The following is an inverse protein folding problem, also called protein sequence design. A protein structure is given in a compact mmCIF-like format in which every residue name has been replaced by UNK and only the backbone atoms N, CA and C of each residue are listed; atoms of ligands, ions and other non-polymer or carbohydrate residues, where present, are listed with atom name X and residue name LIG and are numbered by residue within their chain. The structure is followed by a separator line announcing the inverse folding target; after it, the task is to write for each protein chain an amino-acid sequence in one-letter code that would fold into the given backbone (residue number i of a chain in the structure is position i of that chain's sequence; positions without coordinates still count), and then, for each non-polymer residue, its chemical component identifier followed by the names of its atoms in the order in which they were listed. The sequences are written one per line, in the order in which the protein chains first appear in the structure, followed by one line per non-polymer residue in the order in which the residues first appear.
data_IF_335406053114
#
_entry.id   IF_335406053114
#
_cell.length_a   1.000
_cell.length_b   1.000
_cell.length_c   1.000
_cell.angle_alpha   90.00
_cell.angle_beta   90.00
_cell.angle_gamma   90.00
#
_symmetry.space_group_name_H-M   'P 1'
#
loop_
_entity.id
_entity.type
_entity.pdbx_description
1 polymer ?
#
# COMPACT_ATOMS: atom_id res chain seq x y z
N UNK A 1 -3.28 -13.22 5.31
CA UNK A 1 -2.75 -13.21 4.45
C UNK A 1 -3.79 -12.91 3.81
N UNK A 2 -4.48 -12.18 2.64
CA UNK A 2 -5.82 -11.59 2.08
C UNK A 2 -5.53 -12.53 0.65
N UNK A 3 -6.47 -12.82 0.00
CA UNK A 3 -5.98 -12.80 -1.34
C UNK A 3 -7.14 -11.92 -2.33
N UNK A 4 -6.04 -10.51 -2.76
CA UNK A 4 -6.84 -9.50 -3.50
C UNK A 4 -7.33 -9.99 -4.40
N UNK A 5 -6.82 -11.15 -5.15
CA UNK A 5 -7.62 -11.24 -6.54
C UNK A 5 -8.81 -11.87 -6.18
N UNK A 6 -9.39 -12.59 -5.37
CA UNK A 6 -10.66 -13.12 -5.49
C UNK A 6 -11.43 -11.64 -4.56
N UNK A 7 -11.03 -10.67 -4.37
CA UNK A 7 -11.64 -9.53 -4.00
C UNK A 7 -12.09 -9.09 -5.42
N UNK A 8 -11.01 -8.59 -6.05
CA UNK A 8 -11.04 -7.58 -7.16
C UNK A 8 -10.70 -7.76 -8.36
N UNK A 9 -10.10 -9.04 -8.70
CA UNK A 9 -9.53 -9.49 -9.94
C UNK A 9 -8.04 -9.32 -10.04
N UNK A 10 -7.77 -9.76 -11.58
CA UNK A 10 -6.43 -9.46 -12.05
C UNK A 10 -5.65 -8.69 -12.47
N UNK A 11 -4.75 -7.75 -11.55
CA UNK A 11 -4.47 -6.53 -12.29
C UNK A 11 -3.07 -6.78 -13.50
N UNK A 12 -3.23 -6.40 -14.78
CA UNK A 12 -2.46 -6.81 -15.74
C UNK A 12 -1.22 -6.38 -15.47
N UNK A 13 0.22 -6.53 -15.70
CA UNK A 13 1.50 -6.27 -15.09
C UNK A 13 1.94 -5.09 -15.64
N UNK A 14 1.44 -5.14 -16.84
CA UNK A 14 2.27 -4.22 -18.10
C UNK A 14 1.70 -3.18 -18.79
N UNK A 15 0.01 -2.97 -17.83
CA UNK A 15 -1.26 -1.78 -18.39
C UNK A 15 -1.59 -1.69 -17.16
N UNK A 16 -1.89 -0.12 -17.19
CA UNK A 16 -2.42 0.72 -16.26
C UNK A 16 -4.13 0.34 -16.37
N UNK A 17 -3.97 -0.67 -16.40
CA UNK A 17 -5.68 -1.48 -17.02
C UNK A 17 -5.88 -1.54 -15.45
N UNK A 18 -7.30 -1.53 -14.61
CA UNK A 18 -7.43 -1.79 -13.37
C UNK A 18 -8.80 -2.70 -13.70
N UNK A 19 -8.81 -3.94 -13.10
CA UNK A 19 -10.28 -4.98 -13.63
C UNK A 19 -10.94 -3.99 -13.80
N UNK A 20 -12.03 -4.24 -14.65
CA UNK A 20 -13.49 -3.53 -15.20
C UNK A 20 -14.03 -4.23 -14.01
N UNK A 21 -14.59 -3.11 -12.95
CA UNK A 21 -15.60 -4.00 -11.87
C UNK A 21 -16.44 -4.61 -12.53
N UNK A 22 -17.55 -4.40 -13.38
CA UNK A 22 -18.53 -5.27 -14.15
C UNK A 22 -18.01 -6.49 -14.65
N UNK A 23 -16.75 -6.99 -14.82
CA UNK A 23 -15.83 -8.29 -15.15
C UNK A 23 -15.56 -9.19 -14.42
N UNK A 24 -15.95 -9.14 -13.54
CA UNK A 24 -15.44 -9.97 -12.01
C UNK A 24 -15.91 -11.04 -11.82
N UNK A 25 -15.16 -11.81 -12.34
CA UNK A 25 -16.13 -13.18 -12.88
C UNK A 25 -16.86 -14.41 -11.46
N UNK A 26 -16.99 -13.43 -10.31
CA UNK A 26 -17.91 -13.95 -9.32
C UNK A 26 -18.16 -12.69 -8.26
N UNK A 27 -18.80 -12.36 -8.52
CA UNK A 27 -19.64 -11.11 -7.39
C UNK A 27 -19.65 -11.71 -5.64
N UNK A 28 -20.18 -13.35 -5.79
CA UNK A 28 -20.92 -14.04 -4.91
C UNK A 28 -19.22 -14.19 -4.06
N UNK A 29 -18.20 -14.30 -4.51
CA UNK A 29 -16.98 -14.71 -4.50
C UNK A 29 -16.21 -13.18 -3.35
N UNK A 30 -15.97 -12.40 -3.96
CA UNK A 30 -16.16 -11.07 -3.49
C UNK A 30 -16.72 -10.95 -1.92
N UNK A 31 -18.11 -10.91 -2.17
CA UNK A 31 -18.88 -11.14 -0.74
C UNK A 31 -18.39 -12.00 0.18
N UNK A 32 -18.21 -12.99 0.25
CA UNK A 32 -17.65 -13.98 0.87
C UNK A 32 -16.48 -13.58 1.41
N UNK A 33 -15.72 -13.23 0.61
CA UNK A 33 -14.08 -12.94 1.11
C UNK A 33 -13.87 -11.73 1.74
N UNK A 34 -15.21 -11.01 1.72
CA UNK A 34 -15.46 -9.25 2.35
C UNK A 34 -15.84 -9.98 3.68
N UNK A 35 -16.99 -10.90 3.84
CA UNK A 35 -17.65 -11.31 5.18
C UNK A 35 -16.79 -11.96 5.89
N UNK A 36 -15.65 -12.95 5.26
CA UNK A 36 -14.94 -13.87 6.30
C UNK A 36 -13.78 -12.78 6.65
N UNK A 37 -13.38 -11.80 6.13
CA UNK A 37 -12.19 -10.26 6.22
C UNK A 37 -13.46 -10.38 7.60
N UNK A 38 -14.19 -9.71 7.62
CA UNK A 38 -14.72 -8.80 8.50
C UNK A 38 -14.97 -9.36 9.68
N UNK A 39 -15.42 -10.92 9.75
CA UNK A 39 -15.48 -11.80 10.22
C UNK A 39 -13.94 -11.93 11.69
N UNK A 40 -12.83 -11.99 10.56
CA UNK A 40 -11.86 -11.81 11.51
C UNK A 40 -11.53 -10.77 11.93
N UNK A 41 -11.58 -9.88 11.10
CA UNK A 41 -11.35 -8.26 11.95
C UNK A 41 -11.98 -8.00 13.01
N UNK A 42 -13.59 -8.19 13.66
CA UNK A 42 -14.20 -8.88 14.47
C UNK A 42 -13.61 -9.62 16.05
N UNK A 43 -13.15 -10.92 15.31
CA UNK A 43 -12.58 -11.85 16.32
C UNK A 43 -11.41 -11.02 17.13
N UNK A 44 -10.61 -10.60 16.28
CA UNK A 44 -9.42 -10.19 17.11
C UNK A 44 -9.57 -8.72 17.26
N UNK A 45 -10.54 -7.82 17.39
CA UNK A 45 -10.46 -6.16 17.72
C UNK A 45 -10.38 -5.90 18.70
N UNK A 46 -9.97 -6.93 19.88
CA UNK A 46 -9.17 -6.38 20.74
C UNK A 46 -7.31 -6.42 21.05
N UNK A 47 -6.93 -7.15 20.01
CA UNK A 47 -5.59 -7.05 19.66
C UNK A 47 -5.24 -5.52 19.72
N UNK A 48 -3.96 -5.44 20.36
CA UNK A 48 -2.91 -4.29 20.15
C UNK A 48 -2.82 -3.66 18.79
N UNK A 49 -1.58 -4.71 18.07
CA UNK A 49 -1.97 -4.06 16.12
C UNK A 49 -2.55 -5.28 16.03
N UNK A 50 -3.41 -5.12 14.39
CA UNK A 50 -4.26 -5.71 13.19
C UNK A 50 -2.92 -5.25 12.02
N UNK A 51 -2.86 -6.59 11.68
CA UNK A 51 -2.22 -6.49 10.33
C UNK A 51 -2.91 -7.21 9.15
N UNK A 52 -3.23 -6.35 7.96
CA UNK A 52 -3.82 -7.01 7.01
C UNK A 52 -2.77 -7.00 5.58
N UNK A 53 -2.28 -8.48 5.10
CA UNK A 53 -1.35 -8.79 4.41
C UNK A 53 -2.09 -9.34 2.81
N UNK A 54 -2.28 -8.14 2.25
CA UNK A 54 -2.91 -9.10 0.56
C UNK A 54 -1.46 -8.63 -0.73
N UNK A 55 -1.79 -9.06 -1.87
CA UNK A 55 -0.55 -9.10 -3.02
C UNK A 55 -1.08 -7.39 -3.57
N UNK A 56 -2.08 -6.75 -4.15
CA UNK A 56 -2.12 -5.63 -4.63
C UNK A 56 -2.61 -4.74 -3.42
N UNK A 57 -1.53 -3.31 -3.92
CA UNK A 57 -1.96 -2.20 -3.34
C UNK A 57 -3.83 -1.91 -2.74
N UNK A 58 -3.90 -1.18 -1.95
CA UNK A 58 -5.38 -0.22 -1.87
C UNK A 58 -5.13 0.93 -2.34
N UNK A 59 -3.27 1.33 -1.94
CA UNK A 59 -3.25 2.71 -2.77
C UNK A 59 -1.57 2.31 -2.79
N UNK A 60 -0.92 3.90 -4.45
CA UNK A 60 0.13 2.96 -4.25
C UNK A 60 0.61 4.67 -4.84
N UNK A 61 2.05 4.82 -5.09
CA UNK A 61 2.42 6.33 -5.58
C UNK A 61 3.88 5.18 -6.88
N UNK A 62 3.30 4.29 -6.92
CA UNK A 62 4.06 2.78 -8.39
C UNK A 62 3.52 3.08 -9.72
N UNK A 63 3.77 2.21 -10.29
CA UNK A 63 3.42 2.56 -11.64
C UNK A 63 2.07 2.10 -11.92
N UNK A 64 1.22 0.98 -10.90
CA UNK A 64 -0.20 0.82 -11.39
C UNK A 64 -0.96 1.70 -10.52
N UNK A 65 -0.54 2.33 -9.55
CA UNK A 65 -1.27 3.01 -8.54
C UNK A 65 -2.08 2.60 -7.68
N UNK A 66 -3.20 3.44 -7.39
CA UNK A 66 -4.91 3.30 -6.71
C UNK A 66 -5.41 2.20 -7.38
N UNK A 67 -5.88 0.78 -6.61
CA UNK A 67 -6.79 -0.07 -6.47
C UNK A 67 -7.82 0.48 -6.66
N UNK A 68 -8.60 1.04 -7.32
CA UNK A 68 -9.93 1.56 -7.10
C UNK A 68 -10.82 0.60 -6.81
N UNK A 69 -10.76 -0.62 -7.07
CA UNK A 69 -11.96 -1.77 -6.03
C UNK A 69 -11.36 -2.17 -4.79
N UNK A 70 -10.21 -2.40 -4.97
CA UNK A 70 -9.23 -2.45 -2.75
C UNK A 70 -10.05 -1.12 -2.44
N UNK A 71 -9.84 0.08 -2.74
CA UNK A 71 -9.78 1.54 -2.01
C UNK A 71 -11.82 1.40 -2.01
N UNK A 72 -12.67 0.64 -2.71
CA UNK A 72 -14.54 0.87 -3.00
C UNK A 72 -14.73 -0.16 -1.51
N UNK A 73 -14.34 -1.35 -1.61
CA UNK A 73 -14.11 -2.39 -0.50
C UNK A 73 -14.00 -2.82 -0.12
N UNK A 74 -12.29 -3.05 0.25
CA UNK A 74 -11.72 -3.09 1.25
C UNK A 74 -11.10 -2.11 2.42
N UNK A 75 -10.75 -0.92 2.01
CA UNK A 75 -10.41 0.62 2.66
C UNK A 75 -11.56 0.70 3.84
N UNK A 76 -12.49 0.87 4.04
CA UNK A 76 -13.61 0.61 4.62
C UNK A 76 -13.53 -0.04 5.88
N UNK A 77 -13.18 -1.31 5.53
CA UNK A 77 -13.15 -2.21 6.39
C UNK A 77 -12.19 -2.14 7.26
N UNK A 78 -10.99 -1.76 6.62
CA UNK A 78 -9.40 -1.50 6.90
C UNK A 78 -9.79 -0.02 8.36
N UNK A 79 -10.18 0.52 8.28
CA UNK A 79 -10.57 2.08 8.93
C UNK A 79 -11.47 1.96 9.53
N UNK A 80 -12.47 1.07 9.69
CA UNK A 80 -13.84 0.53 10.34
C UNK A 80 -13.23 -0.13 11.78
N UNK A 81 -11.84 -0.96 11.61
CA UNK A 81 -11.95 -1.72 12.70
C UNK A 81 -10.13 -1.10 13.23
N UNK A 82 -10.09 0.21 12.79
CA UNK A 82 -8.84 0.47 12.87
C UNK A 82 -7.51 -0.53 12.50
N UNK A 83 -7.36 -0.99 11.55
CA UNK A 83 -6.10 -2.15 11.36
C UNK A 83 -4.74 -1.07 11.57
N UNK A 84 -3.57 -1.67 12.24
CA UNK A 84 -2.52 -1.13 11.86
C UNK A 84 -1.62 -0.46 10.94
N UNK A 85 -1.72 -1.63 9.73
CA UNK A 85 -1.20 -1.34 9.06
C UNK A 85 -1.57 -2.27 7.98
N UNK A 86 -2.32 -2.27 6.64
CA UNK A 86 -1.92 -2.75 5.50
C UNK A 86 -1.01 -3.11 4.69
N UNK A 87 -0.76 -4.46 4.17
CA UNK A 87 0.89 -4.38 3.67
C UNK A 87 0.84 -5.22 2.49
N UNK A 88 0.90 -4.48 1.41
CA UNK A 88 1.17 -5.15 0.02
C UNK A 88 2.94 -5.38 -0.71
N UNK A 89 2.39 -6.10 -1.91
CA UNK A 89 3.72 -5.80 -3.00
C UNK A 89 3.03 -5.52 -4.05
N UNK A 90 3.44 -6.57 -5.46
CA UNK A 90 2.89 -6.15 -6.66
C UNK A 90 3.57 -4.70 -7.22
N UNK A 91 3.72 -3.21 -7.00
CA UNK A 91 4.05 -2.41 -7.02
C UNK A 91 5.53 -2.75 -6.92
N UNK A 92 6.46 -2.54 -7.61
CA UNK A 92 8.07 -3.08 -7.25
C UNK A 92 9.02 -1.39 -6.72
N UNK A 93 8.61 -1.33 -5.60
CA UNK A 93 8.76 -0.17 -4.94
C UNK A 93 8.61 -0.73 -3.29
N UNK A 94 9.68 0.52 -2.87
CA UNK A 94 8.86 0.36 -0.72
C UNK A 94 8.17 1.44 -0.96
N UNK A 95 7.47 1.43 0.11
CA UNK A 95 6.22 2.71 0.36
C UNK A 95 5.65 2.77 1.73
N UNK A 96 5.86 3.68 2.22
CA UNK A 96 4.98 4.02 2.90
C UNK A 96 3.83 5.90 3.04
N UNK A 97 2.45 4.88 3.16
CA UNK A 97 1.43 6.03 2.73
C UNK A 97 0.40 5.98 3.55
N UNK A 98 0.01 7.13 3.56
CA UNK A 98 -1.07 7.22 4.25
C UNK A 98 -2.50 7.33 3.52
N UNK A 99 -3.51 7.26 3.76
CA UNK A 99 -4.91 8.16 2.62
C UNK A 99 -5.96 8.13 4.13
N UNK A 100 -6.17 9.54 3.51
CA UNK A 100 -7.20 10.17 3.79
C UNK A 100 -8.36 10.41 2.98
N UNK A 101 -9.37 9.08 3.21
CA UNK A 101 -10.57 9.71 2.42
C UNK A 101 -11.31 10.99 3.08
N UNK A 102 -11.14 11.32 2.18
CA UNK A 102 -12.23 12.73 2.34
C UNK A 102 -13.67 12.04 2.23
N UNK A 103 -14.31 11.03 2.05
CA UNK A 103 -15.38 10.84 1.44
C UNK A 103 -16.03 10.28 2.77
N UNK A 104 -15.48 10.36 3.75
CA UNK A 104 -17.13 10.46 5.36
C UNK A 104 -17.78 11.47 5.19
N UNK A 105 -17.70 12.27 4.57
CA UNK A 105 -18.83 13.58 4.10
C UNK A 105 -20.10 13.06 3.46
N UNK A 106 -19.64 11.58 2.79
CA UNK A 106 -21.05 10.48 1.73
C UNK A 106 -21.53 9.61 2.80
N UNK A 107 -21.50 9.55 4.08
CA UNK A 107 -22.05 8.38 4.83
C UNK A 107 -22.12 9.24 6.37
N UNK A 108 -22.58 10.85 6.13
CA UNK A 108 -22.93 11.29 7.11
C UNK A 108 -22.39 11.22 8.43
N UNK A 109 -20.92 10.56 8.77
CA UNK A 109 -20.02 10.61 10.08
C UNK A 109 -18.91 11.45 9.89
N UNK A 110 -18.90 12.88 10.41
CA UNK A 110 -17.88 13.85 10.09
C UNK A 110 -16.45 12.99 9.56
N UNK A 111 -15.57 13.91 9.24
CA UNK A 111 -14.28 13.49 8.77
C UNK A 111 -13.37 13.90 10.20
N UNK A 112 -12.95 12.87 11.14
CA UNK A 112 -11.61 12.82 11.71
C UNK A 112 -10.53 12.61 11.15
N UNK A 113 -9.90 13.73 10.90
CA UNK A 113 -8.38 13.51 10.23
C UNK A 113 -7.18 13.02 11.13
N UNK A 114 -7.85 12.73 12.75
CA UNK A 114 -6.95 12.25 13.60
C UNK A 114 -7.26 10.71 13.71
N UNK A 115 -8.18 10.27 13.23
CA UNK A 115 -8.88 8.57 13.50
C UNK A 115 -8.51 7.65 12.48
N UNK A 116 -7.76 8.09 11.22
CA UNK A 116 -7.34 7.18 10.57
C UNK A 116 -5.79 6.99 10.46
N UNK A 117 -5.59 5.66 11.37
CA UNK A 117 -4.31 5.52 11.97
C UNK A 117 -3.41 4.52 11.06
N UNK A 118 -4.10 3.76 10.19
CA UNK A 118 -4.03 2.76 8.98
C UNK A 118 -2.81 3.17 8.61
N UNK A 119 -1.62 2.25 8.41
CA UNK A 119 -0.23 2.58 7.20
C UNK A 119 -1.03 1.62 6.11
N UNK A 120 -0.21 2.28 4.95
CA UNK A 120 -0.33 1.60 4.24
C UNK A 120 1.18 1.65 3.74
N UNK A 121 1.51 0.24 3.60
CA UNK A 121 3.11 -0.76 3.34
C UNK A 121 3.47 -1.33 2.13
N UNK A 122 3.74 -0.37 0.85
CA UNK A 122 4.50 -1.17 -0.03
C UNK A 122 5.75 -2.08 -0.08
N UNK A 123 5.77 -3.24 0.04
CA UNK A 123 7.27 -4.09 0.45
C UNK A 123 7.19 -4.97 -1.00
N UNK A 124 7.54 -4.06 -2.33
CA UNK A 124 7.23 -4.76 -3.74
C UNK A 124 8.93 -5.18 -4.00
N UNK A 125 9.48 -5.03 -3.85
CA UNK A 125 11.15 -4.99 -4.24
C UNK A 125 12.14 -6.03 -4.23
N UNK A 126 11.41 -7.49 -3.82
CA UNK A 126 12.15 -8.53 -3.47
C UNK A 126 13.12 -8.94 -4.37
N UNK A 127 12.68 -8.81 -5.98
CA UNK A 127 12.99 -9.50 -7.00
C UNK A 127 13.22 -8.33 -8.44
N UNK A 128 11.83 -7.66 -8.68
CA UNK A 128 11.99 -6.56 -9.84
C UNK A 128 11.97 -5.36 -8.91
N UNK A 129 12.09 -4.62 -10.01
CA UNK A 129 12.27 -2.87 -9.51
C UNK A 129 11.75 -1.68 -10.54
N UNK A 130 11.05 -0.80 -10.14
CA UNK A 130 10.21 0.40 -10.90
C UNK A 130 11.08 1.21 -9.96
N UNK A 131 11.33 2.56 -11.33
CA UNK A 131 11.48 3.89 -10.77
C UNK A 131 10.32 4.98 -11.33
N UNK A 132 8.83 4.51 -11.81
CA UNK A 132 8.06 4.89 -12.08
C UNK A 132 7.34 5.86 -10.31
N UNK A 133 7.50 6.82 -10.44
CA UNK A 133 6.49 7.37 -8.75
C UNK A 133 5.80 8.02 -9.65
N UNK A 134 4.40 7.73 -9.43
CA UNK A 134 3.66 9.43 -9.94
C UNK A 134 3.48 10.53 -8.69
N UNK A 135 2.91 11.65 -9.01
CA UNK A 135 3.11 12.86 -8.53
C UNK A 135 2.13 13.30 -7.18
N UNK A 136 2.70 13.80 -6.22
CA UNK A 136 1.51 14.50 -5.28
C UNK A 136 0.05 14.74 -5.56
N UNK A 137 0.14 15.04 -6.87
CA UNK A 137 -0.87 15.71 -7.06
C UNK A 137 -2.10 14.47 -7.46
N UNK A 138 -1.81 13.36 -8.62
CA UNK A 138 -2.17 12.62 -9.03
C UNK A 138 -2.74 11.25 -7.82
N UNK A 139 -1.75 11.63 -7.10
CA UNK A 139 -1.96 10.59 -5.47
C UNK A 139 -3.04 11.17 -5.06
N UNK A 140 -3.73 12.16 -4.59
CA UNK A 140 -4.28 12.64 -3.97
C UNK A 140 -5.41 11.80 -3.93
N UNK A 141 -6.19 11.61 -2.67
CA UNK A 141 -6.46 12.45 -1.43
C UNK A 141 -5.09 10.83 -0.60
N UNK A 142 -4.01 10.27 -1.15
CA UNK A 142 -3.07 9.68 -0.29
C UNK A 142 -1.69 10.61 -0.25
N UNK A 143 -1.59 10.40 0.97
CA UNK A 143 0.48 10.88 1.26
C UNK A 143 1.32 10.28 1.20
N UNK A 144 2.27 10.82 0.56
CA UNK A 144 3.86 10.11 0.54
C UNK A 144 4.33 10.29 1.46
N UNK A 145 4.88 9.42 2.40
CA UNK A 145 5.52 9.63 3.44
C UNK A 145 6.84 9.00 3.55
N UNK A 146 7.01 8.02 2.34
CA UNK A 146 8.44 7.51 2.22
C UNK A 146 7.73 6.51 0.61
N UNK A 147 9.13 6.86 -0.13
CA UNK A 147 8.88 6.23 -1.56
C UNK A 147 10.63 5.29 -2.50
N UNK A 148 10.85 4.97 -2.32
CA UNK A 148 12.47 4.17 -2.49
C UNK A 148 11.60 3.44 -4.03
N UNK A 149 12.86 2.78 -5.12
CA UNK A 149 14.24 4.00 -5.01
C UNK A 149 13.06 5.51 -5.45
N UNK A 150 13.78 6.10 -4.87
CA UNK A 150 13.58 7.75 -5.19
C UNK A 150 14.26 8.26 -6.76
N UNK A 151 13.15 9.08 -7.67
CA UNK A 151 13.60 9.56 -9.15
C UNK A 151 14.63 10.61 -8.35
N UNK A 152 15.75 10.18 -9.09
CA UNK A 152 16.51 11.27 -9.06
C UNK A 152 16.71 12.34 -10.37
N UNK A 153 15.45 13.09 -9.91
CA UNK A 153 15.19 15.14 -10.72
C UNK A 153 16.16 16.00 -10.66
N UNK A 154 17.40 15.54 -10.03
CA UNK A 154 18.00 16.89 -9.66
C UNK A 154 19.12 16.81 -10.31
N UNK A 155 18.98 16.85 -12.15
CA UNK A 155 20.43 17.69 -12.82
C UNK A 155 19.27 17.26 -14.40
N UNK A 156 18.51 18.38 -14.82
CA UNK A 156 18.30 19.02 -15.92
C UNK A 156 19.26 18.76 -16.89
N UNK A 157 20.29 18.58 -16.94
CA UNK A 157 21.67 18.57 -17.83
C UNK A 157 22.13 17.72 -18.65
N UNK A 158 21.79 16.06 -18.60
CA UNK A 158 21.95 14.98 -19.04
C UNK A 158 21.51 14.20 -19.59
N UNK A 159 20.24 14.62 -20.31
CA UNK A 159 19.65 13.70 -21.09
C UNK A 159 20.06 13.31 -22.39
N UNK A 160 21.19 13.37 -22.55
CA UNK A 160 22.12 12.83 -23.67
C UNK A 160 23.21 12.50 -22.99
N UNK A 161 23.21 10.85 -23.25
CA UNK A 161 24.34 9.88 -23.39
C UNK A 161 24.28 9.06 -22.14
N UNK A 162 23.03 8.15 -22.07
CA UNK A 162 23.75 6.95 -21.87
C UNK A 162 22.32 5.85 -21.39
N UNK A 163 21.72 5.38 -22.81
CA UNK A 163 20.51 4.28 -22.57
C UNK A 163 21.43 2.76 -21.83
N UNK A 164 22.59 2.79 -21.67
CA UNK A 164 22.77 1.42 -21.18
C UNK A 164 23.18 1.58 -19.58
N UNK A 165 23.24 2.60 -19.07
CA UNK A 165 23.35 2.94 -17.32
C UNK A 165 22.30 2.74 -16.62
N UNK A 166 20.72 2.74 -16.88
CA UNK A 166 19.87 2.61 -16.51
C UNK A 166 19.11 1.09 -15.26
N UNK A 167 20.92 0.25 -15.78
CA UNK A 167 20.93 -0.74 -14.87
C UNK A 167 22.00 -0.94 -13.92
N UNK A 168 21.55 0.51 -13.07
CA UNK A 168 21.98 0.92 -11.53
C UNK A 168 21.92 -0.05 -10.54
N UNK A 169 22.38 -1.11 -10.42
CA UNK A 169 23.22 -1.74 -9.24
C UNK A 169 22.30 -1.78 -7.75
N UNK A 170 21.02 -1.14 -7.78
CA UNK A 170 20.08 -1.49 -6.61
C UNK A 170 19.32 -2.12 -6.33
N UNK A 171 19.26 -3.40 -5.76
CA UNK A 171 19.14 -4.65 -5.70
C UNK A 171 18.29 -5.77 -5.09
N UNK A 172 16.84 -4.14 -4.86
CA UNK A 172 15.84 -4.34 -4.27
C UNK A 172 16.03 -3.89 -2.56
N UNK A 173 15.22 -4.47 -1.93
CA UNK A 173 14.36 -3.98 -0.75
C UNK A 173 13.43 -4.60 -0.23
N UNK A 174 13.85 -4.75 1.25
CA UNK A 174 12.22 -5.18 2.27
C UNK A 174 12.11 -4.50 3.51
N UNK A 175 10.67 -4.65 4.00
CA UNK A 175 10.58 -4.24 5.31
C UNK A 175 10.98 -4.93 6.44
N UNK A 176 10.99 -4.90 7.45
CA UNK A 176 11.82 -5.36 8.34
C UNK A 176 9.87 -4.59 9.36
N UNK A 177 9.58 -5.75 10.30
CA UNK A 177 8.46 -5.28 11.17
C UNK A 177 8.87 -5.82 12.76
N UNK A 178 8.94 -5.10 13.82
CA UNK A 178 8.99 -5.61 15.10
C UNK A 178 8.03 -4.78 16.18
N UNK A 179 7.62 -5.60 16.76
CA UNK A 179 6.10 -5.24 17.16
C UNK A 179 6.52 -5.65 19.09
N UNK A 180 6.13 -4.75 19.76
CA UNK A 180 6.91 -4.70 21.18
C UNK A 180 4.96 -4.51 21.65
N UNK A 181 4.72 -4.71 23.14
CA UNK A 181 3.72 -4.01 24.15
C UNK A 181 3.00 -2.54 23.65
N UNK A 182 4.58 -1.35 23.32
CA UNK A 182 4.48 -0.12 23.14
C UNK A 182 4.33 0.08 22.32
N UNK A 183 5.28 0.09 20.80
CA UNK A 183 5.15 -0.01 20.01
C UNK A 183 5.26 -0.97 18.85
N UNK A 184 4.80 -0.78 17.69
CA UNK A 184 5.48 -1.33 15.99
C UNK A 184 6.45 -0.38 15.61
N UNK A 185 7.10 -1.16 15.42
CA UNK A 185 8.64 -0.12 14.30
C UNK A 185 8.56 -1.08 12.67
N UNK A 186 8.42 -0.45 11.93
CA UNK A 186 8.46 -0.74 10.29
C UNK A 186 10.02 -0.02 10.01
N UNK A 187 10.79 -0.92 9.35
CA UNK A 187 12.19 -0.50 9.01
C UNK A 187 12.51 -0.84 7.60
N UNK A 188 12.68 0.44 6.49
CA UNK A 188 12.63 -0.20 5.38
C UNK A 188 14.24 -0.39 4.62
N UNK A 189 14.57 -1.48 4.18
CA UNK A 189 16.11 -1.75 3.65
C UNK A 189 16.33 -2.17 2.15
N UNK A 190 17.24 -1.67 1.75
CA UNK A 190 17.88 -1.75 0.22
C UNK A 190 18.48 -3.18 0.65
N UNK A 191 18.71 -3.76 -0.50
CA UNK A 191 19.81 -4.98 -0.11
C UNK A 191 20.66 -5.51 0.01
N UNK A 192 21.71 -4.02 0.52
CA UNK A 192 22.29 -4.23 1.04
C UNK A 192 22.92 -4.17 2.98
N UNK A 193 21.62 -3.81 3.17
CA UNK A 193 20.75 -3.89 4.57
C UNK A 193 21.28 -2.60 5.29
N UNK A 194 21.11 -1.31 4.27
CA UNK A 194 21.18 -0.07 4.46
C UNK A 194 19.81 0.46 4.90
N UNK A 195 19.76 0.64 6.21
CA UNK A 195 18.05 1.47 6.45
C UNK A 195 18.29 2.54 5.71
N UNK A 196 16.96 2.95 5.05
CA UNK A 196 16.63 3.68 4.19
C UNK A 196 15.81 4.59 5.16
N UNK A 197 14.68 4.08 5.85
CA UNK A 197 13.52 4.69 6.57
C UNK A 197 13.59 3.71 7.90
N UNK A 198 12.43 4.37 8.40
CA UNK A 198 12.16 3.54 9.74
C UNK A 198 10.79 4.61 10.44
N UNK A 199 9.70 3.89 11.13
CA UNK A 199 8.32 4.95 12.03
C UNK A 199 8.07 4.07 12.94
N UNK A 200 7.47 4.16 13.51
CA UNK A 200 6.83 3.55 14.88
C UNK A 200 4.88 3.79 14.70
N UNK A 201 4.45 2.64 14.88
CA UNK A 201 2.99 2.77 15.19
C UNK A 201 2.18 2.60 16.67
N UNK A 202 1.80 3.16 16.96
CA UNK A 202 0.94 3.22 18.26
C UNK A 202 0.05 2.14 18.39
N UNK A 203 -0.15 1.25 19.71
CA UNK A 203 -1.32 0.29 19.76
C UNK A 203 -2.66 1.28 19.42
N UNK A 204 -3.18 0.25 19.08
CA UNK A 204 -4.70 0.74 18.81
C UNK A 204 -5.20 1.29 19.69
N UNK A 205 -5.25 0.90 20.83
CA UNK A 205 -5.77 1.18 22.35
C UNK A 205 -4.84 1.31 23.65
#
# INVERSE_FOLDING_TARGET
MIDTITLCGVEEDDAKVQPLEDLHPNITNRREALNWIESQLKLFSRSHYLFVVGHYPVVSAGFHGNNKCLKQYLSPLLFAYNVTAYISGHDHTLQHLKYFDHDSELHGKGFDANRNKTHFIISGMGAKRDVHEQSDLEMRPVKKLFFYPRNSRTSTLTRAFNKKKLLSKDKGGFVFCTSTRRDTKFEFFDAFGRNLYAFRASPRY
#
